data_IF_464135316662
#
_entry.id   IF_464135316662
#
_cell.length_a   1.000
_cell.length_b   1.000
_cell.length_c   1.000
_cell.angle_alpha   90.00
_cell.angle_beta   90.00
_cell.angle_gamma   90.00
#
_symmetry.space_group_name_H-M   'P 1'
#
loop_
_entity.id
_entity.type
_entity.pdbx_description
1 polymer ?
#
# COMPACT_ATOMS: atom_id res chain seq x y z
N UNK A 1 50.83 -24.50 -71.04
CA UNK A 1 50.56 -23.36 -70.08
C UNK A 1 48.87 -23.43 -69.80
N UNK A 2 48.09 -22.95 -70.91
CA UNK A 2 47.01 -22.67 -70.60
C UNK A 2 45.84 -23.62 -69.79
N UNK A 3 46.21 -25.03 -69.46
CA UNK A 3 45.45 -25.87 -68.72
C UNK A 3 46.36 -26.29 -67.35
N UNK A 4 47.21 -25.26 -67.33
CA UNK A 4 47.62 -25.50 -65.73
C UNK A 4 46.97 -23.98 -64.97
N UNK A 5 46.69 -22.83 -65.87
CA UNK A 5 46.22 -21.73 -65.58
C UNK A 5 44.58 -22.04 -65.23
N UNK A 6 43.95 -23.09 -65.99
CA UNK A 6 42.37 -22.63 -65.57
C UNK A 6 42.12 -24.11 -65.00
N UNK A 7 43.22 -24.79 -64.33
CA UNK A 7 43.08 -25.15 -62.90
C UNK A 7 43.57 -24.77 -61.71
N UNK A 8 44.51 -23.53 -61.74
CA UNK A 8 44.68 -22.65 -60.42
C UNK A 8 43.19 -21.72 -60.30
N UNK A 9 42.48 -21.33 -61.27
CA UNK A 9 41.78 -20.33 -61.39
C UNK A 9 40.37 -20.89 -60.42
N UNK A 10 39.90 -22.51 -61.11
CA UNK A 10 38.85 -23.15 -60.46
C UNK A 10 39.13 -23.40 -58.93
N UNK A 11 40.44 -23.86 -58.47
CA UNK A 11 40.84 -24.10 -56.69
C UNK A 11 40.63 -22.62 -56.24
N UNK A 12 41.00 -21.48 -56.84
CA UNK A 12 40.61 -20.01 -56.37
C UNK A 12 39.63 -19.96 -56.23
N UNK A 13 38.34 -20.28 -56.81
CA UNK A 13 37.21 -20.06 -57.03
C UNK A 13 36.71 -20.58 -56.12
N UNK A 14 36.96 -21.95 -55.74
CA UNK A 14 36.37 -22.81 -54.29
C UNK A 14 36.70 -22.13 -53.38
N UNK A 15 38.10 -22.06 -53.33
CA UNK A 15 38.93 -21.16 -51.99
C UNK A 15 37.88 -19.99 -51.32
N UNK A 16 37.66 -18.95 -52.47
CA UNK A 16 37.21 -17.65 -52.30
C UNK A 16 35.67 -17.90 -51.60
N UNK A 17 35.08 -18.72 -52.76
CA UNK A 17 33.57 -18.72 -51.96
C UNK A 17 33.31 -19.87 -50.46
N UNK A 18 34.23 -20.38 -50.37
CA UNK A 18 34.21 -20.88 -49.28
C UNK A 18 34.13 -19.99 -47.99
N UNK A 19 35.70 -19.48 -48.46
CA UNK A 19 36.09 -17.82 -47.13
C UNK A 19 34.66 -17.27 -46.96
N UNK A 20 34.15 -16.67 -48.10
CA UNK A 20 33.00 -15.86 -48.52
C UNK A 20 31.54 -16.48 -47.25
N UNK A 21 31.94 -17.43 -47.62
CA UNK A 21 30.54 -18.43 -46.97
C UNK A 21 30.83 -18.11 -45.21
N UNK A 22 32.06 -18.47 -45.36
CA UNK A 22 32.34 -19.20 -43.29
C UNK A 22 32.69 -17.50 -42.80
N UNK A 23 32.81 -16.23 -44.13
CA UNK A 23 33.05 -15.16 -43.08
C UNK A 23 31.33 -14.31 -42.97
N UNK A 24 30.44 -14.95 -43.64
CA UNK A 24 29.13 -14.77 -44.01
C UNK A 24 28.81 -15.48 -42.47
N UNK A 25 28.54 -16.56 -42.75
CA UNK A 25 28.53 -17.54 -41.35
C UNK A 25 28.40 -16.57 -39.80
N UNK A 26 30.07 -16.31 -40.14
CA UNK A 26 30.92 -15.73 -38.44
C UNK A 26 30.02 -14.16 -38.11
N UNK A 27 29.62 -13.63 -39.88
CA UNK A 27 29.02 -12.31 -39.57
C UNK A 27 27.56 -12.82 -38.68
N UNK A 28 26.84 -13.64 -39.33
CA UNK A 28 25.70 -13.97 -38.91
C UNK A 28 25.25 -14.79 -37.28
N UNK A 29 26.47 -15.65 -36.71
CA UNK A 29 26.62 -15.76 -35.49
C UNK A 29 26.38 -14.52 -35.04
N UNK A 30 28.07 -13.54 -34.75
CA UNK A 30 28.02 -12.75 -34.17
C UNK A 30 26.83 -11.13 -33.85
N UNK A 31 25.93 -11.15 -35.30
CA UNK A 31 24.90 -10.29 -34.84
C UNK A 31 23.94 -11.01 -34.05
N UNK A 32 24.09 -12.34 -34.58
CA UNK A 32 22.73 -13.22 -33.17
C UNK A 32 22.86 -13.12 -31.91
N UNK A 33 24.54 -13.31 -31.45
CA UNK A 33 24.87 -12.86 -30.31
C UNK A 33 24.25 -11.09 -29.84
N UNK A 34 25.25 -10.53 -30.86
CA UNK A 34 24.44 -8.91 -29.89
C UNK A 34 22.68 -9.10 -30.30
N UNK A 35 21.69 -9.76 -30.86
CA UNK A 35 20.39 -9.72 -30.76
C UNK A 35 19.99 -10.37 -29.20
N UNK A 36 20.53 -11.33 -29.45
CA UNK A 36 20.28 -11.92 -27.67
C UNK A 36 20.84 -11.34 -26.95
N UNK A 37 22.09 -10.61 -26.55
CA UNK A 37 22.59 -9.51 -25.99
C UNK A 37 21.88 -8.41 -25.61
N UNK A 38 21.33 -7.63 -26.77
CA UNK A 38 20.21 -6.62 -26.80
C UNK A 38 18.39 -6.81 -25.74
N UNK A 39 18.43 -8.20 -26.72
CA UNK A 39 16.98 -8.95 -26.10
C UNK A 39 17.17 -8.67 -25.02
N UNK A 40 17.96 -9.94 -23.62
CA UNK A 40 17.88 -10.47 -22.31
C UNK A 40 18.51 -9.33 -21.67
N UNK A 41 19.35 -8.25 -22.15
CA UNK A 41 20.08 -7.22 -21.05
C UNK A 41 19.13 -5.93 -21.51
N UNK A 42 18.50 -5.77 -22.16
CA UNK A 42 17.85 -4.25 -22.87
C UNK A 42 15.90 -4.24 -23.11
N UNK A 43 16.04 -5.05 -23.95
CA UNK A 43 14.58 -5.07 -24.64
C UNK A 43 13.44 -5.84 -23.85
N UNK A 44 14.26 -6.89 -22.85
CA UNK A 44 13.31 -7.83 -22.02
C UNK A 44 13.17 -7.09 -20.51
N UNK A 45 14.16 -6.32 -19.84
CA UNK A 45 14.16 -5.70 -18.38
C UNK A 45 13.06 -4.21 -18.73
N UNK A 46 13.29 -3.75 -19.99
CA UNK A 46 12.68 -2.26 -20.21
C UNK A 46 11.27 -2.53 -20.44
N UNK A 47 10.84 -3.76 -21.15
CA UNK A 47 9.16 -4.33 -21.49
C UNK A 47 8.39 -4.79 -20.36
N UNK A 48 9.19 -5.82 -20.03
CA UNK A 48 8.57 -6.32 -18.64
C UNK A 48 8.47 -5.32 -17.20
N UNK A 49 9.68 -4.09 -17.19
CA UNK A 49 9.42 -3.37 -16.28
C UNK A 49 8.47 -2.31 -16.65
N UNK A 50 8.26 -1.67 -17.43
CA UNK A 50 6.90 -0.62 -18.25
C UNK A 50 5.45 -1.53 -18.05
N UNK A 51 5.61 -3.05 -18.39
CA UNK A 51 4.31 -3.87 -18.13
C UNK A 51 3.99 -3.81 -16.55
N UNK A 52 5.02 -4.06 -15.80
CA UNK A 52 5.03 -4.43 -14.07
C UNK A 52 4.41 -2.67 -13.39
N UNK A 53 5.14 -1.67 -14.24
CA UNK A 53 4.70 0.03 -13.42
C UNK A 53 3.61 0.15 -14.03
N UNK A 54 3.07 -0.47 -14.97
CA UNK A 54 1.17 -0.13 -15.59
C UNK A 54 0.52 -0.63 -14.61
N UNK A 55 0.69 -2.31 -14.75
CA UNK A 55 -0.07 -2.80 -13.53
C UNK A 55 0.14 -2.41 -11.99
N UNK A 56 1.11 -2.08 -11.86
CA UNK A 56 1.42 -1.66 -10.24
C UNK A 56 0.42 0.03 -10.25
N UNK A 57 0.52 0.81 -10.95
CA UNK A 57 -0.25 1.95 -11.35
C UNK A 57 -2.05 1.73 -11.61
N UNK A 58 -2.56 0.70 -12.04
CA UNK A 58 -3.75 0.51 -12.18
C UNK A 58 -4.04 -0.03 -11.27
N UNK A 59 -3.22 -0.99 -10.20
CA UNK A 59 -3.34 -1.29 -8.67
C UNK A 59 -3.61 -0.46 -7.48
N UNK A 60 -2.48 1.17 -8.01
CA UNK A 60 -2.53 1.84 -6.57
C UNK A 60 -3.55 2.74 -6.10
N UNK A 61 -3.34 3.16 -5.00
CA UNK A 61 -4.26 4.31 -4.44
C UNK A 61 -3.80 5.73 -4.19
N UNK A 62 -4.79 6.72 -4.55
CA UNK A 62 -4.44 8.13 -4.07
C UNK A 62 -5.05 8.20 -2.77
N UNK A 63 -4.50 8.01 -1.77
CA UNK A 63 -4.51 8.89 -0.13
C UNK A 63 -4.32 9.84 0.00
N UNK A 64 -6.12 10.60 -0.15
CA UNK A 64 -5.74 12.34 0.21
C UNK A 64 -6.56 12.94 1.25
N UNK A 65 -6.63 13.78 1.92
CA UNK A 65 -6.94 14.73 2.90
C UNK A 65 -8.05 15.56 1.99
N UNK A 66 -9.57 15.66 1.85
CA UNK A 66 -10.32 17.06 1.44
C UNK A 66 -10.80 17.46 2.45
N UNK A 67 -10.49 18.45 2.60
CA UNK A 67 -11.02 19.55 3.50
C UNK A 67 -12.33 20.31 3.00
N UNK A 68 -12.74 19.98 3.88
CA UNK A 68 -14.83 20.47 3.82
C UNK A 68 -14.90 21.51 4.78
N UNK A 69 -15.43 22.18 4.00
CA UNK A 69 -15.82 23.46 4.46
C UNK A 69 -16.85 24.17 4.37
N UNK A 70 -18.16 24.11 5.30
CA UNK A 70 -19.37 24.44 4.92
C UNK A 70 -19.52 25.02 6.12
N UNK A 71 -21.14 25.58 5.87
CA UNK A 71 -21.88 26.55 6.63
C UNK A 71 -23.28 26.34 6.92
N UNK A 72 -23.75 25.34 7.90
CA UNK A 72 -25.18 25.13 7.84
C UNK A 72 -26.17 25.69 9.08
N UNK A 73 -27.24 26.11 8.48
CA UNK A 73 -28.06 27.12 9.19
C UNK A 73 -28.82 26.23 10.29
N UNK A 74 -28.35 26.07 11.69
CA UNK A 74 -29.42 25.65 12.15
C UNK A 74 -30.50 26.91 13.12
N UNK A 75 -31.64 26.12 12.31
CA UNK A 75 -33.15 26.53 12.83
C UNK A 75 -33.71 25.81 13.46
N UNK A 76 -34.31 26.08 14.66
CA UNK A 76 -34.37 24.96 16.00
C UNK A 76 -35.30 25.70 16.67
N UNK A 77 -36.71 25.16 16.85
CA UNK A 77 -37.65 25.68 17.86
C UNK A 77 -37.72 24.44 19.24
N UNK A 78 -37.05 25.36 20.48
CA UNK A 78 -36.91 24.26 21.33
C UNK A 78 -37.85 24.85 22.51
N UNK A 79 -38.62 23.77 22.59
CA UNK A 79 -40.06 23.96 23.72
C UNK A 79 -39.53 23.59 24.66
N UNK A 80 -39.38 24.68 25.62
CA UNK A 80 -39.26 24.61 27.37
C UNK A 80 -40.54 24.55 28.40
N UNK A 81 -40.78 23.79 28.83
CA UNK A 81 -41.41 23.10 29.75
C UNK A 81 -40.67 22.93 30.79
N UNK A 82 -41.09 23.99 31.84
CA UNK A 82 -39.85 24.30 33.01
C UNK A 82 -40.86 24.44 34.24
N UNK A 83 -40.77 23.58 35.19
CA UNK A 83 -41.42 24.51 36.74
C UNK A 83 -40.63 25.05 37.33
N UNK A 84 -40.37 26.19 37.33
CA UNK A 84 -39.42 27.37 38.16
C UNK A 84 -40.08 28.39 39.26
N UNK A 85 -38.80 28.96 40.16
CA UNK A 85 -39.58 29.60 41.08
C UNK A 85 -39.38 31.02 40.64
N UNK A 86 -40.03 31.63 40.44
CA UNK A 86 -39.57 33.14 39.95
C UNK A 86 -39.74 34.32 41.11
N UNK A 87 -39.73 35.35 41.72
CA UNK A 87 -39.19 35.86 42.20
C UNK A 87 -39.93 37.43 42.09
N UNK A 88 -41.14 37.81 42.87
CA UNK A 88 -41.57 38.71 41.95
C UNK A 88 -40.68 40.49 42.38
N UNK A 89 -40.44 40.89 41.24
CA UNK A 89 -39.32 42.02 41.03
C UNK A 89 -40.44 43.58 41.85
N UNK A 90 -41.63 43.65 41.66
CA UNK A 90 -42.43 44.88 42.03
C UNK A 90 -43.53 44.04 42.60
N UNK A 91 -44.64 45.03 43.41
CA UNK A 91 -45.75 44.15 44.00
C UNK A 91 -46.65 44.28 42.74
N UNK A 92 -47.81 42.98 43.37
CA UNK A 92 -48.53 42.95 42.22
C UNK A 92 -49.15 42.47 42.65
N UNK A 93 -50.79 43.69 42.24
CA UNK A 93 -52.14 43.78 42.42
C UNK A 93 -52.97 42.20 42.19
N UNK A 94 -53.28 41.90 43.13
CA UNK A 94 -54.49 41.10 42.23
C UNK A 94 -56.14 41.17 43.36
N UNK A 95 -57.05 41.04 42.48
CA UNK A 95 -58.45 40.75 42.42
C UNK A 95 -59.40 40.07 42.41
N UNK A 96 -59.48 39.06 43.13
CA UNK A 96 -59.70 37.98 43.70
C UNK A 96 -61.03 37.63 44.61
N UNK A 97 -62.50 36.63 43.80
CA UNK A 97 -63.30 36.00 44.77
C UNK A 97 -63.24 35.57 45.76
N UNK A 98 -63.30 35.92 46.46
CA UNK A 98 -62.87 34.76 48.43
C UNK A 98 -64.31 34.52 48.97
N UNK A 99 -64.91 33.29 48.91
CA UNK A 99 -65.51 33.04 50.39
C UNK A 99 -65.12 33.37 51.77
N UNK A 100 -65.55 34.20 52.27
CA UNK A 100 -65.67 34.81 53.72
C UNK A 100 -66.81 34.03 54.54
N UNK A 101 -66.20 33.44 55.51
CA UNK A 101 -67.20 33.29 56.79
C UNK A 101 -66.55 33.90 58.30
N UNK A 102 -68.00 35.21 58.07
CA UNK A 102 -67.99 35.90 58.72
C UNK A 102 -68.63 35.25 60.38
N UNK A 103 -68.08 34.73 61.08
CA UNK A 103 -68.64 33.84 62.55
C UNK A 103 -69.20 35.14 63.49
N UNK A 104 -69.01 36.48 63.63
CA UNK A 104 -69.59 37.53 63.99
C UNK A 104 -70.86 37.44 63.65
N UNK A 105 -71.40 37.12 62.32
CA UNK A 105 -72.81 37.59 62.20
C UNK A 105 -73.54 36.01 61.67
N UNK A 106 -73.30 35.29 61.83
CA UNK A 106 -73.91 33.84 61.08
C UNK A 106 -73.92 33.22 59.64
N UNK A 107 -72.91 34.26 58.86
CA UNK A 107 -72.79 34.77 57.49
C UNK A 107 -71.56 33.30 57.43
N UNK A 108 -72.47 32.44 56.57
CA UNK A 108 -71.14 31.71 55.81
C UNK A 108 -70.82 31.47 54.30
N UNK A 109 -69.72 31.34 53.78
CA UNK A 109 -69.60 31.03 52.51
C UNK A 109 -70.35 32.86 51.56
N UNK A 110 -69.95 34.05 52.45
CA UNK A 110 -70.08 35.38 51.66
C UNK A 110 -69.21 35.67 50.06
N UNK A 111 -69.45 35.66 49.21
CA UNK A 111 -68.46 36.09 47.77
C UNK A 111 -68.48 37.51 48.74
N UNK A 112 -67.05 37.33 48.96
CA UNK A 112 -67.14 39.34 48.57
C UNK A 112 -65.09 39.04 47.12
N UNK A 113 -65.29 40.56 47.19
CA UNK A 113 -64.24 40.83 45.89
C UNK A 113 -62.91 41.30 46.94
N UNK A 114 -62.11 40.49 47.64
CA UNK A 114 -61.08 41.25 47.68
C UNK A 114 -59.58 41.13 46.73
N UNK A 115 -59.01 42.87 47.56
CA UNK A 115 -57.53 43.45 46.96
C UNK A 115 -56.86 42.96 47.73
N UNK A 116 -55.94 42.17 46.90
CA UNK A 116 -54.76 41.50 47.36
C UNK A 116 -53.62 42.24 46.93
N UNK A 117 -52.15 42.24 47.47
CA UNK A 117 -51.10 42.72 46.72
C UNK A 117 -50.04 41.87 47.39
N UNK A 118 -49.43 41.29 46.50
CA UNK A 118 -48.73 40.21 46.47
C UNK A 118 -47.13 40.93 46.89
N UNK A 119 -46.39 40.71 47.86
CA UNK A 119 -45.24 41.60 47.94
C UNK A 119 -44.11 41.27 47.03
N UNK A 120 -43.27 42.11 46.89
CA UNK A 120 -41.68 41.98 46.27
C UNK A 120 -41.08 40.92 47.03
N UNK A 121 -40.69 40.30 46.48
CA UNK A 121 -39.73 39.39 47.07
C UNK A 121 -40.18 38.33 47.62
N UNK A 122 -41.64 37.94 46.82
CA UNK A 122 -42.36 36.28 47.05
C UNK A 122 -42.39 35.43 46.06
N UNK A 123 -41.44 34.72 46.09
CA UNK A 123 -41.15 33.31 46.02
C UNK A 123 -42.62 32.92 45.21
N UNK A 124 -42.87 32.60 43.72
CA UNK A 124 -44.30 32.23 43.08
C UNK A 124 -43.35 30.86 42.12
N UNK A 125 -43.95 29.43 42.45
CA UNK A 125 -43.80 28.26 41.39
C UNK A 125 -44.20 29.00 40.69
N UNK A 126 -43.99 28.55 39.23
CA UNK A 126 -44.41 28.51 38.06
C UNK A 126 -44.38 27.75 37.13
N UNK A 127 -45.03 27.05 36.02
CA UNK A 127 -45.07 26.45 34.80
C UNK A 127 -44.35 27.26 33.60
N UNK A 128 -43.47 26.89 33.19
CA UNK A 128 -43.03 27.44 32.57
C UNK A 128 -42.91 26.92 30.70
N UNK A 129 -43.96 27.37 30.01
CA UNK A 129 -44.20 26.78 28.70
C UNK A 129 -43.98 27.61 27.33
N UNK A 130 -42.64 27.65 27.01
CA UNK A 130 -41.84 28.90 26.16
C UNK A 130 -41.49 27.92 24.74
N UNK A 131 -41.73 28.64 23.74
CA UNK A 131 -40.96 28.05 22.62
C UNK A 131 -39.91 28.96 22.48
N UNK A 132 -38.61 28.69 22.07
CA UNK A 132 -37.39 29.63 22.24
C UNK A 132 -37.00 29.19 20.82
N UNK A 133 -37.20 30.32 19.64
CA UNK A 133 -35.94 29.86 18.14
C UNK A 133 -34.93 29.91 18.90
N UNK A 134 -33.89 28.97 18.29
CA UNK A 134 -32.53 29.38 18.02
C UNK A 134 -32.27 29.31 16.47
N UNK A 135 -31.69 30.47 16.13
CA UNK A 135 -31.07 30.39 14.48
C UNK A 135 -29.48 30.41 14.30
N UNK A 136 -28.53 29.78 14.38
CA UNK A 136 -27.34 30.07 14.26
C UNK A 136 -26.56 29.27 13.41
N UNK A 137 -25.89 29.96 12.31
CA UNK A 137 -24.71 29.24 11.41
C UNK A 137 -23.30 28.69 12.22
N UNK A 138 -23.53 27.31 11.67
CA UNK A 138 -22.82 26.66 12.37
C UNK A 138 -21.64 26.11 11.25
N UNK A 139 -20.19 26.72 11.07
CA UNK A 139 -18.88 26.02 10.93
C UNK A 139 -18.87 24.94 10.80
N UNK A 140 -19.07 24.05 9.74
CA UNK A 140 -18.43 22.90 10.04
C UNK A 140 -17.11 22.94 8.84
N UNK A 141 -15.74 22.51 9.75
CA UNK A 141 -14.56 22.04 9.08
C UNK A 141 -13.99 21.03 9.45
N UNK A 142 -14.19 19.78 8.29
CA UNK A 142 -14.03 18.39 8.59
C UNK A 142 -12.75 18.10 7.64
N UNK A 143 -11.45 17.68 7.60
CA UNK A 143 -10.80 16.85 7.17
C UNK A 143 -11.26 15.34 6.63
N UNK A 144 -11.45 15.31 5.60
CA UNK A 144 -12.45 13.95 5.37
C UNK A 144 -11.04 13.26 4.17
N UNK A 145 -10.72 11.94 4.99
CA UNK A 145 -9.30 11.00 4.38
C UNK A 145 -10.16 10.14 3.27
N UNK A 146 -9.77 10.37 2.02
CA UNK A 146 -10.23 9.93 0.76
C UNK A 146 -9.38 8.64 0.12
N UNK A 147 -9.15 7.34 0.52
CA UNK A 147 -8.44 6.59 -0.51
C UNK A 147 -9.60 6.44 -1.87
N UNK A 148 -8.32 6.58 -2.77
CA UNK A 148 -8.95 6.44 -4.38
C UNK A 148 -8.23 5.38 -4.77
N UNK A 149 -9.33 4.27 -5.08
CA UNK A 149 -8.25 3.42 -5.97
C UNK A 149 -7.95 3.52 -7.38
N UNK A 150 -6.79 3.93 -8.18
CA UNK A 150 -6.44 4.78 -9.48
C UNK A 150 -7.41 3.73 -10.71
N UNK A 151 -7.24 2.44 -10.28
CA UNK A 151 -7.76 1.70 -11.53
C UNK A 151 -9.87 1.85 -11.16
N UNK A 152 -10.16 2.36 -10.38
CA UNK A 152 -11.60 2.82 -10.18
C UNK A 152 -11.76 4.08 -10.76
N UNK A 153 -10.60 4.98 -11.17
CA UNK A 153 -10.90 6.26 -11.78
C UNK A 153 -10.80 6.51 -12.95
N UNK A 154 -10.89 7.56 -13.61
CA UNK A 154 -11.29 7.89 -15.10
C UNK A 154 -9.18 7.88 -15.64
N UNK A 155 -8.50 7.35 -14.75
CA UNK A 155 -7.08 7.66 -15.40
C UNK A 155 -7.05 5.82 -15.03
N UNK A 156 -7.83 4.76 -14.97
CA UNK A 156 -7.87 3.67 -15.51
C UNK A 156 -7.86 3.76 -17.06
N UNK A 157 -8.77 4.83 -17.67
CA UNK A 157 -8.60 4.52 -19.40
C UNK A 157 -7.16 4.28 -20.00
N UNK A 158 -6.72 5.51 -19.82
CA UNK A 158 -5.06 5.52 -20.29
C UNK A 158 -4.41 4.56 -19.90
N UNK A 159 -4.71 3.69 -18.32
CA UNK A 159 -3.50 2.89 -17.99
C UNK A 159 -3.95 1.67 -18.77
N UNK A 160 -5.08 1.20 -19.12
CA UNK A 160 -5.36 0.11 -19.42
C UNK A 160 -5.16 0.04 -20.95
N UNK A 161 -5.21 1.44 -21.60
CA UNK A 161 -4.58 1.76 -22.90
C UNK A 161 -2.85 1.50 -23.23
N UNK A 162 -2.05 1.49 -22.05
CA UNK A 162 -0.88 1.44 -21.78
C UNK A 162 -0.29 -0.32 -21.76
N UNK A 163 -1.28 -0.86 -20.76
CA UNK A 163 -1.14 -2.49 -20.58
C UNK A 163 -1.75 -3.06 -21.67
N UNK A 164 -2.47 -2.40 -22.50
CA UNK A 164 -3.09 -2.91 -24.07
C UNK A 164 -1.83 -2.64 -25.05
N UNK A 165 -1.32 -1.66 -24.82
CA UNK A 165 0.22 -1.23 -25.83
C UNK A 165 1.56 -2.06 -25.98
N UNK A 166 1.63 -2.21 -24.21
CA UNK A 166 2.73 -3.08 -23.63
C UNK A 166 2.88 -4.42 -23.67
N UNK A 167 1.75 -5.26 -23.22
CA UNK A 167 1.17 -6.17 -22.33
C UNK A 167 1.57 -7.49 -24.29
N UNK A 168 1.70 -6.97 -25.43
CA UNK A 168 1.26 -7.79 -26.59
C UNK A 168 2.86 -7.46 -27.04
N UNK A 169 3.74 -6.44 -26.57
CA UNK A 169 5.08 -6.32 -26.85
C UNK A 169 5.90 -6.92 -25.43
N UNK A 170 5.68 -6.75 -24.76
CA UNK A 170 6.24 -7.69 -24.03
C UNK A 170 6.23 -9.08 -23.80
N UNK A 171 5.10 -9.79 -24.31
CA UNK A 171 4.71 -11.04 -24.37
C UNK A 171 5.39 -11.59 -25.64
N UNK A 172 5.63 -10.73 -27.23
CA UNK A 172 5.94 -10.98 -27.95
C UNK A 172 8.42 -11.07 -28.19
N UNK A 173 8.42 -10.27 -27.08
CA UNK A 173 9.61 -9.71 -26.79
C UNK A 173 10.21 -11.46 -25.82
N UNK A 174 9.32 -11.61 -24.88
CA UNK A 174 9.34 -12.91 -23.87
C UNK A 174 9.32 -14.07 -25.11
N UNK A 175 8.75 -14.19 -26.06
CA UNK A 175 8.74 -15.54 -26.91
C UNK A 175 10.08 -15.25 -28.00
N UNK A 176 10.39 -14.12 -28.13
CA UNK A 176 12.15 -14.79 -28.88
C UNK A 176 12.72 -15.59 -27.74
N UNK A 177 13.57 -16.34 -28.74
CA UNK A 177 14.95 -16.78 -28.54
C UNK A 177 15.90 -16.53 -28.09
N UNK A 178 16.26 -17.01 -26.21
CA UNK A 178 17.12 -16.04 -25.70
C UNK A 178 18.31 -16.30 -25.67
N UNK A 179 18.54 -17.32 -26.51
CA UNK A 179 20.08 -17.89 -27.14
C UNK A 179 20.04 -18.48 -28.33
N UNK A 180 21.20 -18.99 -28.82
CA UNK A 180 21.07 -20.41 -30.01
C UNK A 180 20.38 -21.22 -29.83
N UNK A 181 21.09 -22.02 -28.29
CA UNK A 181 20.67 -23.18 -27.67
C UNK A 181 18.92 -23.31 -28.31
N UNK A 182 18.20 -22.49 -27.89
CA UNK A 182 16.52 -21.95 -27.47
C UNK A 182 16.02 -21.99 -29.24
N UNK A 183 17.05 -21.17 -29.82
CA UNK A 183 16.41 -21.06 -30.75
C UNK A 183 16.44 -22.18 -32.17
N UNK A 184 17.52 -22.87 -31.24
CA UNK A 184 17.88 -24.06 -32.31
C UNK A 184 16.62 -24.90 -31.54
N UNK A 185 16.75 -25.44 -30.41
CA UNK A 185 15.46 -26.08 -29.85
C UNK A 185 14.07 -25.37 -30.27
N UNK A 186 13.43 -24.34 -30.44
CA UNK A 186 12.52 -24.42 -31.08
C UNK A 186 12.26 -24.63 -32.31
N UNK A 187 13.14 -24.47 -33.38
CA UNK A 187 13.50 -24.36 -34.49
C UNK A 187 12.94 -26.15 -34.65
N UNK A 188 13.72 -26.87 -33.65
CA UNK A 188 13.83 -28.68 -34.15
C UNK A 188 11.78 -29.11 -33.45
N UNK A 189 11.50 -28.04 -32.52
CA UNK A 189 10.37 -28.56 -31.81
C UNK A 189 9.36 -27.97 -33.18
N UNK A 190 9.29 -27.34 -34.00
CA UNK A 190 8.32 -26.73 -34.90
C UNK A 190 8.34 -27.83 -36.21
N UNK A 191 9.84 -27.88 -36.48
CA UNK A 191 10.06 -29.18 -37.48
C UNK A 191 9.32 -30.26 -36.91
N UNK A 192 9.08 -30.74 -36.11
CA UNK A 192 8.75 -31.97 -35.08
C UNK A 192 6.91 -31.26 -35.29
N UNK A 193 6.38 -30.16 -35.59
CA UNK A 193 4.84 -30.10 -35.66
C UNK A 193 4.92 -30.26 -33.82
N UNK A 194 5.49 -30.02 -32.89
CA UNK A 194 5.42 -29.81 -31.79
C UNK A 194 5.10 -28.31 -30.97
N UNK A 195 3.76 -28.18 -31.26
CA UNK A 195 3.47 -26.87 -31.29
C UNK A 195 3.50 -26.45 -29.45
N UNK A 196 3.37 -27.26 -28.96
CA UNK A 196 2.23 -27.47 -27.42
C UNK A 196 3.71 -27.86 -26.41
N UNK A 197 5.10 -27.39 -26.05
CA UNK A 197 5.29 -27.33 -24.93
C UNK A 197 5.05 -26.15 -23.66
N UNK A 198 3.92 -26.69 -23.12
CA UNK A 198 3.31 -25.75 -21.64
C UNK A 198 3.92 -25.11 -21.01
N UNK A 199 5.28 -25.48 -21.16
CA UNK A 199 6.01 -24.62 -19.95
C UNK A 199 6.62 -23.63 -20.63
N UNK A 200 6.20 -22.76 -22.21
CA UNK A 200 6.22 -21.48 -22.57
C UNK A 200 4.58 -20.54 -22.98
N UNK A 201 3.88 -21.24 -22.53
CA UNK A 201 2.50 -20.24 -22.11
C UNK A 201 2.60 -19.96 -21.23
N UNK A 202 2.67 -18.42 -20.78
CA UNK A 202 2.47 -17.31 -19.81
C UNK A 202 1.02 -17.41 -19.82
N UNK A 203 0.61 -17.50 -19.06
CA UNK A 203 -0.88 -17.28 -18.39
C UNK A 203 -0.92 -15.50 -18.49
N UNK A 204 -1.24 -15.17 -19.43
CA UNK A 204 -1.05 -13.98 -19.12
C UNK A 204 -2.23 -13.38 -18.75
N UNK A 205 -3.31 -14.00 -18.73
CA UNK A 205 -4.86 -14.09 -17.90
C UNK A 205 -4.47 -13.76 -16.17
N UNK A 206 -3.79 -14.54 -15.71
CA UNK A 206 -3.31 -14.97 -14.23
C UNK A 206 -2.09 -14.34 -13.76
N UNK A 207 -0.72 -13.49 -14.51
CA UNK A 207 0.04 -13.37 -13.91
C UNK A 207 1.37 -14.33 -13.58
N UNK A 208 1.17 -15.71 -13.67
CA UNK A 208 1.97 -16.56 -12.92
C UNK A 208 2.56 -16.77 -13.84
N UNK A 209 4.15 -17.11 -13.62
CA UNK A 209 5.24 -17.97 -14.49
C UNK A 209 5.43 -19.19 -14.28
N UNK A 210 5.75 -19.67 -15.33
CA UNK A 210 6.12 -21.11 -15.36
C UNK A 210 7.81 -21.38 -14.76
N UNK A 211 8.45 -21.47 -13.74
CA UNK A 211 9.82 -21.55 -13.60
C UNK A 211 9.79 -23.02 -13.27
N UNK A 212 11.19 -23.19 -14.29
CA UNK A 212 11.69 -24.53 -14.40
C UNK A 212 12.89 -24.92 -13.05
N UNK A 213 12.81 -25.43 -12.41
CA UNK A 213 13.15 -26.01 -11.04
C UNK A 213 13.10 -27.23 -10.51
N UNK A 214 14.61 -27.74 -9.73
CA UNK A 214 14.30 -28.96 -8.88
C UNK A 214 14.25 -28.25 -7.74
N UNK A 215 12.79 -28.20 -7.21
CA UNK A 215 11.82 -27.34 -6.57
C UNK A 215 12.41 -28.19 -4.53
N UNK A 216 12.13 -29.60 -5.18
CA UNK A 216 11.81 -30.60 -4.09
C UNK A 216 13.42 -31.41 -3.83
N UNK A 217 14.49 -31.02 -4.50
CA UNK A 217 15.48 -31.71 -4.83
C UNK A 217 16.05 -33.29 -5.05
N UNK A 218 15.21 -33.49 -5.83
CA UNK A 218 15.21 -35.21 -6.27
C UNK A 218 15.97 -35.38 -7.09
N UNK A 219 16.25 -34.08 -7.79
CA UNK A 219 17.11 -34.03 -9.66
C UNK A 219 16.43 -34.87 -10.88
N UNK A 220 14.66 -33.79 -10.42
CA UNK A 220 13.82 -34.19 -11.48
C UNK A 220 13.34 -32.25 -11.66
N UNK A 221 13.49 -31.86 -13.03
CA UNK A 221 12.85 -30.82 -13.26
C UNK A 221 11.05 -30.80 -12.95
N UNK A 222 10.83 -29.78 -12.43
CA UNK A 222 9.30 -29.12 -12.05
C UNK A 222 8.97 -28.38 -12.36
N UNK A 223 7.67 -27.96 -12.97
CA UNK A 223 7.54 -26.83 -13.55
C UNK A 223 6.66 -26.17 -12.38
N UNK A 224 6.84 -24.95 -11.58
CA UNK A 224 6.02 -24.59 -10.64
C UNK A 224 5.57 -23.04 -11.02
N UNK A 225 4.52 -23.02 -11.03
CA UNK A 225 3.88 -21.52 -11.07
C UNK A 225 4.30 -20.62 -10.48
N UNK A 226 4.92 -19.79 -10.31
CA UNK A 226 5.50 -18.59 -9.27
C UNK A 226 4.58 -17.10 -9.49
N UNK A 227 4.22 -16.55 -9.02
CA UNK A 227 3.33 -15.33 -8.75
C UNK A 227 4.55 -13.84 -9.23
N UNK A 228 4.57 -13.59 -10.77
CA UNK A 228 5.36 -12.61 -10.95
C UNK A 228 5.69 -11.44 -9.87
N UNK A 229 6.69 -11.21 -9.09
CA UNK A 229 6.75 -10.59 -8.21
C UNK A 229 7.69 -9.33 -8.75
N UNK A 230 7.90 -8.64 -9.39
CA UNK A 230 8.77 -7.88 -10.35
C UNK A 230 10.01 -7.10 -9.00
N UNK A 231 9.50 -6.97 -8.00
CA UNK A 231 10.67 -6.49 -6.61
C UNK A 231 10.78 -7.23 -5.14
N UNK A 232 11.39 -8.34 -5.35
CA UNK A 232 11.64 -8.66 -4.26
C UNK A 232 12.68 -7.68 -3.33
N UNK A 233 11.94 -7.31 -2.04
CA UNK A 233 12.59 -6.10 -1.42
C UNK A 233 12.20 -4.72 -1.58
N UNK A 234 11.41 -4.45 -1.97
CA UNK A 234 10.48 -3.24 -2.32
C UNK A 234 9.20 -3.79 -1.48
N UNK A 235 8.58 -3.25 -0.19
CA UNK A 235 7.61 -2.81 0.11
C UNK A 235 6.84 -2.02 -0.06
N UNK A 236 5.76 -1.93 -0.74
CA UNK A 236 5.29 -0.72 -1.64
C UNK A 236 4.57 0.09 -0.45
N UNK A 237 4.81 -0.28 1.16
CA UNK A 237 4.35 0.28 2.43
C UNK A 237 5.50 1.11 2.69
N UNK A 238 5.29 2.23 2.15
CA UNK A 238 6.29 4.02 2.36
C UNK A 238 5.65 5.01 1.81
N UNK A 239 4.65 5.45 2.99
CA UNK A 239 4.48 6.75 3.68
C UNK A 239 3.58 7.30 2.86
N UNK A 240 1.77 7.44 2.87
CA UNK A 240 1.44 8.46 2.92
C UNK A 240 1.25 9.54 3.72
N UNK A 241 1.23 10.82 3.25
CA UNK A 241 1.03 12.05 4.31
C UNK A 241 1.87 12.57 5.23
N UNK A 242 3.94 12.06 4.92
CA UNK A 242 4.29 12.65 5.19
C UNK A 242 5.29 14.00 4.47
N UNK A 243 5.08 15.02 5.07
CA UNK A 243 5.93 15.97 4.27
C UNK A 243 7.50 15.57 4.66
N UNK A 244 7.96 14.47 3.58
CA UNK A 244 9.55 13.76 3.57
C UNK A 244 10.35 14.81 3.54
N UNK A 245 10.38 15.92 2.87
CA UNK A 245 11.51 17.22 2.71
C UNK A 245 12.16 18.02 3.93
N UNK A 246 10.53 18.17 5.28
CA UNK A 246 10.88 19.28 6.24
C UNK A 246 10.32 18.16 7.33
N UNK A 247 10.01 17.23 7.62
CA UNK A 247 9.37 16.76 9.17
C UNK A 247 10.48 15.37 9.50
N UNK A 248 11.49 16.18 10.48
CA UNK A 248 11.98 14.56 10.34
C UNK A 248 11.53 13.78 11.37
N UNK A 249 12.05 12.20 11.08
CA UNK A 249 11.08 11.25 11.09
C UNK A 249 11.37 10.63 12.47
N UNK A 250 9.90 10.31 13.13
CA UNK A 250 10.17 9.80 14.04
C UNK A 250 11.79 9.48 14.80
N UNK A 251 12.10 8.88 15.76
CA UNK A 251 13.92 8.49 16.65
C UNK A 251 13.82 7.16 16.41
N UNK A 252 12.49 6.33 15.94
CA UNK A 252 12.59 4.67 16.06
C UNK A 252 12.36 4.35 14.29
N UNK A 253 12.06 5.86 13.26
CA UNK A 253 12.00 5.31 12.01
C UNK A 253 12.94 5.93 10.91
N UNK A 254 13.98 6.21 11.34
CA UNK A 254 14.91 6.53 10.89
C UNK A 254 15.63 5.48 10.18
N UNK A 255 15.75 5.74 8.54
CA UNK A 255 16.81 4.55 8.08
C UNK A 255 17.91 4.38 8.85
N UNK A 256 18.16 3.23 9.62
CA UNK A 256 19.45 2.55 9.77
C UNK A 256 20.29 1.87 8.31
N UNK A 257 21.13 2.40 7.91
CA UNK A 257 22.37 2.01 7.01
C UNK A 257 23.11 0.55 7.72
N UNK A 258 22.31 -0.51 7.20
CA UNK A 258 23.09 -1.53 7.24
C UNK A 258 24.70 -2.09 7.44
N UNK A 259 24.83 -1.40 6.54
CA UNK A 259 26.34 -1.53 6.05
C UNK A 259 26.86 -2.95 5.35
N UNK A 260 25.42 -3.58 5.15
CA UNK A 260 25.46 -4.80 4.05
C UNK A 260 25.99 -4.83 3.12
N UNK A 261 26.64 -5.05 1.98
CA UNK A 261 26.90 -4.69 0.86
C UNK A 261 26.68 -6.16 0.04
N UNK A 262 25.85 -6.53 -0.76
CA UNK A 262 25.41 -7.24 -1.97
C UNK A 262 27.14 -7.98 -2.20
N UNK A 263 27.16 -9.55 -2.18
CA UNK A 263 28.46 -10.02 -2.37
C UNK A 263 28.62 -9.94 -4.40
N UNK A 264 29.53 -9.82 -5.04
CA UNK A 264 29.34 -9.60 -6.60
C UNK A 264 29.62 -11.26 -6.78
N UNK A 265 29.03 -11.52 -7.70
CA UNK A 265 28.71 -12.86 -8.74
C UNK A 265 30.12 -13.25 -9.25
N UNK A 266 30.86 -12.36 -8.99
CA UNK A 266 32.58 -12.90 -9.66
C UNK A 266 33.21 -11.89 -8.96
N UNK A 267 33.86 -12.70 -7.82
CA UNK A 267 35.18 -11.73 -7.40
C UNK A 267 35.83 -11.14 -7.64
N UNK A 268 36.25 -12.24 -8.93
CA UNK A 268 37.80 -10.90 -8.87
C UNK A 268 37.32 -9.72 -10.24
N UNK A 269 35.55 -9.72 -10.98
CA UNK A 269 35.14 -8.74 -10.90
C UNK A 269 34.70 -7.39 -10.39
N UNK A 270 34.56 -8.38 -9.35
CA UNK A 270 33.54 -7.01 -8.15
C UNK A 270 34.85 -6.27 -7.73
N UNK A 271 35.84 -6.66 -8.07
CA UNK A 271 37.23 -6.20 -6.96
C UNK A 271 37.27 -4.62 -8.06
N UNK A 272 37.15 -4.83 -9.33
CA UNK A 272 37.86 -3.86 -10.38
C UNK A 272 36.81 -3.34 -10.49
N UNK A 273 35.04 -3.52 -10.01
CA UNK A 273 34.03 -2.34 -10.18
C UNK A 273 33.94 -1.79 -8.82
N UNK A 274 34.41 -2.12 -7.77
CA UNK A 274 33.83 -1.51 -5.86
C UNK A 274 35.19 -1.85 -5.34
N UNK A 275 36.57 -1.35 -5.74
CA UNK A 275 37.81 -1.14 -4.92
C UNK A 275 37.58 -1.24 -3.54
N UNK A 276 36.86 -0.63 -3.09
CA UNK A 276 36.84 -0.12 -1.67
C UNK A 276 36.00 -1.19 -0.85
N UNK A 277 35.40 -1.86 -1.84
CA UNK A 277 35.40 -3.33 -0.93
C UNK A 277 36.38 -3.92 -0.19
N UNK A 278 37.19 -4.19 -1.07
CA UNK A 278 38.33 -4.65 -0.97
C UNK A 278 39.56 -4.67 -0.53
N UNK A 279 39.70 -2.75 0.04
CA UNK A 279 40.93 -2.45 0.27
C UNK A 279 41.07 -2.74 1.43
N UNK A 280 42.49 -2.70 2.37
CA UNK A 280 42.96 -2.94 3.65
C UNK A 280 42.89 -5.00 3.59
N UNK A 281 42.25 -5.78 2.51
CA UNK A 281 42.55 -7.56 2.36
C UNK A 281 41.02 -7.36 3.05
N UNK A 282 40.28 -6.37 3.40
CA UNK A 282 38.62 -6.80 3.36
C UNK A 282 38.24 -7.58 2.36
N UNK A 283 36.66 -8.06 2.14
CA UNK A 283 35.83 -8.51 1.12
C UNK A 283 34.46 -8.43 1.57
N UNK A 284 33.38 -7.85 1.08
CA UNK A 284 32.30 -8.12 1.11
C UNK A 284 31.60 -8.81 2.25
N UNK A 285 32.11 -10.18 2.28
CA UNK A 285 31.67 -11.47 3.16
C UNK A 285 31.86 -10.75 4.07
N UNK A 286 33.49 -10.50 4.87
CA UNK A 286 33.49 -10.55 6.28
C UNK A 286 33.30 -8.88 6.36
N UNK A 287 32.89 -7.86 5.54
CA UNK A 287 32.33 -6.63 5.93
C UNK A 287 30.76 -7.10 6.33
N UNK A 288 29.92 -7.81 5.67
CA UNK A 288 29.19 -8.62 5.76
C UNK A 288 28.58 -8.96 7.17
N UNK A 289 29.69 -10.01 7.34
CA UNK A 289 29.68 -10.81 8.82
C UNK A 289 29.90 -9.42 9.75
N UNK A 290 30.67 -8.34 9.98
CA UNK A 290 30.97 -7.46 10.52
C UNK A 290 29.62 -6.47 11.04
N UNK A 291 29.00 -6.11 9.79
CA UNK A 291 27.84 -5.07 9.81
C UNK A 291 26.28 -6.05 10.55
N UNK A 292 26.80 -7.33 10.50
CA UNK A 292 25.64 -8.28 11.08
C UNK A 292 25.78 -8.24 12.40
N UNK A 293 26.87 -8.58 12.98
CA UNK A 293 27.58 -8.65 14.52
C UNK A 293 26.88 -6.83 15.21
N UNK A 294 27.02 -6.03 14.47
CA UNK A 294 27.17 -4.60 14.70
C UNK A 294 25.13 -4.17 15.65
N UNK A 295 24.62 -4.74 14.38
CA UNK A 295 23.07 -4.78 14.19
C UNK A 295 22.60 -5.68 15.39
N UNK A 296 23.08 -6.71 15.55
CA UNK A 296 23.05 -8.07 16.41
C UNK A 296 23.50 -6.92 18.02
N UNK A 297 24.11 -6.18 17.81
CA UNK A 297 24.53 -5.41 19.45
C UNK A 297 23.98 -3.92 19.62
N UNK A 298 22.95 -3.67 18.58
CA UNK A 298 22.65 -2.76 18.98
C UNK A 298 20.61 -2.95 18.62
N UNK A 299 20.65 -4.77 19.20
CA UNK A 299 19.32 -5.11 19.05
C UNK A 299 18.76 -5.18 18.31
N UNK A 300 18.96 -5.32 16.59
CA UNK A 300 18.11 -4.95 15.47
C UNK A 300 18.13 -6.63 15.06
N UNK A 301 16.96 -7.34 14.80
CA UNK A 301 16.94 -8.38 14.79
C UNK A 301 17.14 -9.28 13.16
N UNK A 302 17.80 -10.31 13.14
CA UNK A 302 18.54 -10.38 11.68
C UNK A 302 17.40 -10.52 10.50
N UNK A 303 15.88 -10.82 11.04
CA UNK A 303 14.45 -11.08 9.89
C UNK A 303 14.59 -9.44 8.91
N UNK A 304 15.06 -8.56 9.98
CA UNK A 304 14.72 -7.27 9.35
C UNK A 304 15.48 -6.76 8.03
N UNK A 305 16.87 -7.24 7.90
CA UNK A 305 17.95 -7.70 7.20
C UNK A 305 17.74 -8.41 6.26
N UNK A 306 18.13 -9.70 6.06
CA UNK A 306 18.69 -10.79 5.55
C UNK A 306 17.20 -11.78 5.11
N UNK A 307 16.05 -10.77 4.24
CA UNK A 307 15.39 -11.35 3.60
C UNK A 307 13.85 -11.89 4.42
N UNK A 308 14.06 -12.33 5.96
CA UNK A 308 13.53 -13.58 6.40
C UNK A 308 11.96 -12.89 6.97
N UNK A 309 11.95 -11.49 6.57
CA UNK A 309 11.07 -11.32 7.89
C UNK A 309 9.45 -11.65 6.87
N UNK A 310 9.29 -11.91 5.22
CA UNK A 310 8.20 -13.21 5.47
C UNK A 310 7.62 -13.95 6.47
N UNK A 311 8.77 -14.75 6.61
CA UNK A 311 8.93 -15.96 7.60
C UNK A 311 8.61 -15.64 9.16
N UNK A 312 9.08 -14.87 9.34
CA UNK A 312 8.75 -13.93 10.70
C UNK A 312 7.35 -13.87 10.83
N UNK A 313 6.35 -13.13 9.49
CA UNK A 313 5.46 -12.80 9.91
C UNK A 313 4.50 -14.04 9.29
N UNK A 314 5.27 -15.31 8.80
CA UNK A 314 3.97 -15.87 8.55
C UNK A 314 4.21 -17.16 10.00
N UNK A 315 5.22 -16.96 10.63
CA UNK A 315 4.88 -17.23 12.01
C UNK A 315 4.22 -16.97 12.76
N UNK A 316 4.21 -15.54 13.24
CA UNK A 316 3.75 -14.77 13.85
C UNK A 316 1.86 -15.06 13.47
N UNK A 317 1.42 -15.42 12.22
CA UNK A 317 0.32 -15.32 11.91
C UNK A 317 -0.41 -16.56 12.24
N UNK A 318 0.40 -18.21 11.89
CA UNK A 318 0.84 -19.43 12.76
C UNK A 318 0.35 -19.55 14.28
N UNK A 319 0.57 -18.24 15.03
CA UNK A 319 -0.11 -18.57 16.57
C UNK A 319 -1.52 -17.56 16.47
N UNK A 320 -2.49 -18.60 16.40
CA UNK A 320 -3.79 -18.08 16.75
C UNK A 320 -3.38 -17.81 18.19
N UNK A 321 -4.47 -16.46 18.00
CA UNK A 321 -4.95 -15.09 19.13
C UNK A 321 -4.86 -16.39 20.27
N UNK A 322 -4.39 -16.77 21.32
CA UNK A 322 -5.31 -17.88 21.95
C UNK A 322 -6.18 -16.89 22.27
N UNK A 323 -7.41 -17.43 21.98
CA UNK A 323 -8.64 -16.70 23.05
C UNK A 323 -8.99 -16.59 24.44
N UNK A 324 -8.43 -15.98 25.13
CA UNK A 324 -8.53 -15.61 26.57
C UNK A 324 -9.27 -16.47 26.95
N UNK A 325 -9.16 -17.57 27.41
CA UNK A 325 -10.44 -18.46 28.13
C UNK A 325 -11.47 -18.35 29.31
N UNK A 326 -11.25 -16.68 29.61
CA UNK A 326 -11.35 -15.97 30.83
C UNK A 326 -11.78 -14.87 30.68
N UNK A 327 -13.14 -14.44 29.86
CA UNK A 327 -14.49 -13.80 30.17
C UNK A 327 -15.38 -14.29 30.76
N UNK A 328 -15.37 -15.18 31.46
CA UNK A 328 -16.31 -15.74 32.73
C UNK A 328 -16.99 -14.23 33.46
N UNK A 329 -18.16 -14.51 33.09
CA UNK A 329 -18.56 -13.06 34.47
C UNK A 329 -18.53 -13.32 35.59
N UNK A 330 -17.06 -11.81 36.55
CA UNK A 330 -17.65 -11.26 37.17
C UNK A 330 -18.00 -9.93 37.29
N UNK A 331 -19.27 -9.42 38.02
CA UNK A 331 -19.83 -8.35 38.20
C UNK A 331 -18.93 -8.51 39.43
N UNK A 332 -18.08 -7.27 39.59
CA UNK A 332 -17.24 -7.20 40.53
C UNK A 332 -16.85 -5.39 40.54
N UNK A 333 -17.19 -4.64 41.18
CA UNK A 333 -16.72 -3.34 41.74
C UNK A 333 -15.45 -2.66 40.81
N UNK A 334 -16.24 -1.50 40.52
CA UNK A 334 -14.96 -0.66 39.84
C UNK A 334 -14.38 0.13 41.01
N UNK A 335 -13.20 -0.31 41.21
CA UNK A 335 -11.89 0.09 42.07
C UNK A 335 -11.21 1.67 41.52
N UNK A 336 -11.62 2.73 41.92
CA UNK A 336 -11.17 4.12 41.63
C UNK A 336 -9.40 3.85 42.58
N UNK A 337 -8.61 3.98 41.22
CA UNK A 337 -7.25 4.41 41.76
C UNK A 337 -6.80 5.65 42.23
N UNK A 338 -6.98 5.70 43.37
CA UNK A 338 -6.59 6.89 43.88
C UNK A 338 -4.81 7.14 44.29
N UNK A 339 -4.25 8.41 43.05
CA UNK A 339 -2.60 8.09 43.18
C UNK A 339 -2.09 8.47 44.57
N UNK A 340 -1.39 7.71 45.48
CA UNK A 340 -0.24 8.04 46.71
C UNK A 340 0.59 8.28 46.19
N UNK A 341 0.67 9.61 46.96
CA UNK A 341 2.67 10.12 47.23
C UNK A 341 3.84 9.38 46.48
#
# INVERSE_FOLDING_TARGET
MLRAFGKFIWRFMIIFSFIVNIVLVIVLVAAGILLFDIKNNIAEPLLTGLHATSRGLAESTIDWTIPVRDNIPVRLNIPLQQDTTVVLTAPVALNVNANIDLPGINAFGVAANVRLTLPQGLELPVALDLNVPVDEDLDVALDVRAVIPLGETQLRDPIAALENTVGPLSALVWDLPSDFYDAGYRLGAAIRGDSSDPSYDVDLLNGERPVRGDFNGDGQEEVVYQQYDPWPGFSITAGVNYDMLNIAPPPGHIRLETGIVPPGALPGLDEQWRPEYYDEGTNPLMLNQLAQQQLQAEGIPAYTYDGSMSDYYEQAQMHPRTENPDSGSADGELGIVTPGN
#
